data_IF_504332964689
#
_entry.id   IF_504332964689
#
_cell.length_a   1.000
_cell.length_b   1.000
_cell.length_c   1.000
_cell.angle_alpha   90.00
_cell.angle_beta   90.00
_cell.angle_gamma   90.00
#
_symmetry.space_group_name_H-M   'P 1'
#
loop_
_entity.id
_entity.type
_entity.pdbx_description
1 polymer ?
#
# COMPACT_ATOMS: atom_id res chain seq x y z
N UNK A 1 27.10 -62.50 -2.42
CA UNK A 1 26.88 -60.97 -1.73
C UNK A 1 25.98 -60.52 -2.87
N UNK A 2 24.69 -60.59 -2.08
CA UNK A 2 23.67 -59.11 -3.04
C UNK A 2 23.42 -58.35 -2.15
N UNK A 3 23.72 -57.27 -2.85
CA UNK A 3 23.62 -56.16 -2.41
C UNK A 3 22.45 -55.46 -1.54
N UNK A 4 22.28 -54.83 -0.71
CA UNK A 4 20.99 -54.88 0.04
C UNK A 4 20.93 -52.98 -0.54
N UNK A 5 19.96 -53.03 -1.45
CA UNK A 5 19.41 -51.85 -2.24
C UNK A 5 18.88 -51.20 -1.37
N UNK A 6 18.59 -50.37 -0.49
CA UNK A 6 18.16 -49.86 0.44
C UNK A 6 17.69 -48.78 -0.31
N UNK A 7 16.01 -49.37 -1.01
CA UNK A 7 15.62 -48.16 -1.47
C UNK A 7 15.04 -47.24 -0.38
N UNK A 8 15.71 -46.34 0.34
CA UNK A 8 15.32 -44.92 0.78
C UNK A 8 14.01 -44.52 0.03
N UNK A 9 12.91 -44.87 -0.06
CA UNK A 9 11.52 -43.89 -0.19
C UNK A 9 11.94 -42.80 0.45
N UNK A 10 12.60 -41.29 0.47
CA UNK A 10 12.28 -40.10 0.57
C UNK A 10 11.07 -39.98 -0.08
N UNK A 11 10.12 -40.05 0.73
CA UNK A 11 8.29 -39.47 0.55
C UNK A 11 8.74 -37.85 1.03
N UNK A 12 9.12 -37.55 -0.32
CA UNK A 12 9.21 -35.61 -0.36
C UNK A 12 8.10 -35.77 -0.30
N UNK A 13 7.31 -35.54 1.16
CA UNK A 13 6.24 -34.41 1.16
C UNK A 13 6.25 -33.21 0.13
N UNK A 14 5.91 -33.33 -0.97
CA UNK A 14 5.49 -32.17 -1.58
C UNK A 14 4.61 -31.06 -0.72
N UNK A 15 5.07 -30.28 0.45
CA UNK A 15 4.21 -29.46 0.55
C UNK A 15 4.28 -28.47 -0.08
N UNK A 16 2.19 -28.58 -1.21
CA UNK A 16 2.26 -27.75 -1.72
C UNK A 16 1.17 -27.09 -1.01
N UNK A 17 2.14 -26.15 -0.55
CA UNK A 17 1.85 -24.52 -0.26
C UNK A 17 1.15 -23.87 -1.10
N UNK A 18 -0.51 -24.13 -0.92
CA UNK A 18 -1.84 -23.61 -1.46
C UNK A 18 -1.24 -21.96 -1.04
N UNK A 19 -0.68 -21.49 -1.51
CA UNK A 19 -0.71 -19.75 -1.82
C UNK A 19 -2.48 -18.85 -1.33
N UNK A 20 -3.07 -19.09 -0.12
CA UNK A 20 -3.92 -18.62 -0.15
C UNK A 20 -3.59 -16.80 -0.58
N UNK A 21 -4.35 -16.72 -1.97
CA UNK A 21 -4.11 -15.19 -2.15
C UNK A 21 -5.05 -14.28 -1.14
N UNK A 22 -3.97 -13.91 -0.21
CA UNK A 22 -4.41 -12.94 0.53
C UNK A 22 -4.94 -11.97 -0.60
N UNK A 23 -7.04 -10.98 -0.33
CA UNK A 23 -6.76 -10.65 -0.90
C UNK A 23 -6.19 -8.95 -0.19
N UNK A 24 -4.96 -8.30 -0.40
CA UNK A 24 -4.28 -7.74 0.27
C UNK A 24 -4.88 -6.63 -0.04
N UNK A 25 -5.73 -5.78 1.21
CA UNK A 25 -6.44 -4.39 0.87
C UNK A 25 -5.18 -3.13 0.53
N UNK A 26 -5.34 -1.97 -0.49
CA UNK A 26 -4.86 -1.10 -0.68
C UNK A 26 -4.74 -0.10 0.08
N UNK A 27 -3.37 0.03 0.66
CA UNK A 27 -3.43 1.26 1.64
C UNK A 27 -3.09 2.68 1.21
N UNK A 28 -3.92 3.83 1.80
CA UNK A 28 -3.77 4.95 1.44
C UNK A 28 -2.82 5.84 2.98
N UNK A 29 -1.70 6.36 2.71
CA UNK A 29 -1.31 7.16 3.39
C UNK A 29 -1.52 8.54 3.54
N UNK A 30 -2.12 9.81 4.23
CA UNK A 30 -1.95 11.16 4.93
C UNK A 30 -0.67 11.34 5.54
N UNK A 31 0.40 11.97 5.10
CA UNK A 31 1.06 12.55 6.40
C UNK A 31 0.50 13.84 6.99
N UNK A 32 0.84 14.20 8.31
CA UNK A 32 1.18 14.96 9.44
C UNK A 32 1.40 16.32 8.74
N UNK A 33 1.38 17.17 9.49
CA UNK A 33 1.84 18.80 9.14
C UNK A 33 3.33 18.78 9.37
N UNK A 34 3.81 19.63 8.81
CA UNK A 34 5.52 19.45 8.66
C UNK A 34 5.86 18.32 8.04
N UNK A 35 5.16 17.15 7.58
CA UNK A 35 5.99 16.00 6.94
C UNK A 35 5.29 16.01 5.30
N UNK A 36 6.12 15.19 4.79
CA UNK A 36 5.71 15.52 3.19
C UNK A 36 5.23 13.60 3.06
N UNK A 37 5.03 13.36 2.18
CA UNK A 37 4.82 11.83 0.80
C UNK A 37 6.12 11.10 1.19
N UNK A 38 6.91 11.64 0.95
CA UNK A 38 8.53 10.99 0.43
C UNK A 38 9.66 11.39 1.13
N UNK A 39 9.27 11.44 2.87
CA UNK A 39 10.58 11.41 3.40
C UNK A 39 10.54 9.86 3.46
N UNK A 40 12.41 9.97 3.36
CA UNK A 40 13.00 8.48 3.09
C UNK A 40 13.16 8.26 4.82
N UNK A 41 13.59 9.13 6.11
CA UNK A 41 13.43 8.57 7.33
C UNK A 41 12.12 8.87 7.75
N UNK A 42 10.90 8.83 7.49
CA UNK A 42 9.97 8.84 7.97
C UNK A 42 8.80 8.52 7.50
N UNK A 43 8.43 8.71 7.00
CA UNK A 43 6.63 7.65 5.83
C UNK A 43 7.58 6.78 5.31
N UNK A 44 8.87 7.06 4.64
CA UNK A 44 9.60 5.71 3.75
C UNK A 44 10.09 4.42 4.83
N UNK A 45 10.14 5.13 6.21
CA UNK A 45 10.64 3.84 7.12
C UNK A 45 9.36 2.83 7.13
N UNK A 46 8.33 3.52 7.82
CA UNK A 46 6.51 2.98 7.90
C UNK A 46 6.70 2.33 6.70
N UNK A 47 6.64 2.88 5.23
CA UNK A 47 6.62 1.95 3.55
C UNK A 47 6.96 0.63 4.31
N UNK A 48 8.06 1.08 4.37
CA UNK A 48 9.28 -0.18 4.23
C UNK A 48 8.96 -1.28 5.03
N UNK A 49 8.71 -0.98 6.48
CA UNK A 49 7.86 -1.67 7.19
C UNK A 49 6.73 -2.74 6.86
N UNK A 50 5.65 -2.15 6.19
CA UNK A 50 4.18 -2.49 5.68
C UNK A 50 4.70 -3.36 5.07
N UNK A 51 5.41 -3.05 3.37
CA UNK A 51 5.91 -3.75 2.89
C UNK A 51 6.57 -4.95 2.96
N UNK A 52 7.13 -4.98 4.28
CA UNK A 52 7.79 -6.46 4.73
C UNK A 52 6.92 -7.50 5.52
N UNK A 53 5.97 -6.85 6.03
CA UNK A 53 4.94 -7.29 6.84
C UNK A 53 4.06 -7.67 5.65
N UNK A 54 3.43 -7.34 5.29
CA UNK A 54 2.41 -6.82 3.98
C UNK A 54 2.97 -7.62 2.62
N UNK A 55 3.66 -8.60 2.33
CA UNK A 55 3.90 -8.75 1.15
C UNK A 55 2.84 -8.71 -0.09
N UNK A 56 3.44 -7.75 -1.39
CA UNK A 56 2.26 -7.59 -2.02
C UNK A 56 1.29 -6.00 -2.14
N UNK A 57 1.46 -5.69 -0.98
CA UNK A 57 0.26 -4.82 -0.80
C UNK A 57 0.69 -3.27 -1.85
N UNK A 58 -0.46 -2.98 -2.43
CA UNK A 58 -0.22 -1.28 -2.87
C UNK A 58 -0.46 -0.07 -1.67
N UNK A 59 0.49 0.47 -1.89
CA UNK A 59 0.55 1.62 -0.96
C UNK A 59 1.11 2.82 -1.84
N UNK A 60 -0.32 3.97 -1.58
CA UNK A 60 0.01 5.44 -2.20
C UNK A 60 0.05 6.36 -0.75
N UNK A 61 0.90 6.81 -1.05
CA UNK A 61 1.20 8.12 -0.03
C UNK A 61 0.61 9.10 -1.07
N UNK A 62 0.15 9.76 -0.37
CA UNK A 62 -0.75 11.23 -0.65
C UNK A 62 0.46 12.54 -0.86
N UNK A 63 0.63 13.38 -1.59
CA UNK A 63 1.24 14.22 -2.17
C UNK A 63 0.41 15.41 -2.48
N UNK A 64 0.61 16.61 -2.07
CA UNK A 64 -0.11 17.82 -2.66
C UNK A 64 0.88 19.02 -3.20
N UNK A 65 2.45 18.57 -3.23
CA UNK A 65 3.16 19.23 -3.98
C UNK A 65 3.99 18.70 -5.01
N UNK A 66 4.41 19.11 -5.99
CA UNK A 66 5.49 18.62 -7.09
C UNK A 66 6.67 18.46 -6.54
N UNK A 67 7.26 18.59 -5.40
CA UNK A 67 8.10 18.45 -4.82
C UNK A 67 7.79 18.13 -2.99
N UNK A 68 8.93 17.78 -2.53
CA UNK A 68 8.69 17.63 -0.51
C UNK A 68 8.95 18.65 -0.03
N UNK A 69 9.34 19.97 -0.57
CA UNK A 69 9.59 21.06 0.23
C UNK A 69 7.71 22.03 -0.16
N UNK A 70 7.36 21.82 -1.08
CA UNK A 70 6.14 22.06 -1.17
C UNK A 70 5.13 21.08 -1.00
N UNK A 71 5.39 19.83 -0.46
CA UNK A 71 4.05 19.23 -0.07
C UNK A 71 4.20 19.31 1.46
N UNK A 72 5.29 19.63 2.21
CA UNK A 72 5.61 20.34 3.71
C UNK A 72 4.86 21.62 3.59
N UNK A 73 5.05 22.30 2.80
CA UNK A 73 4.53 23.78 2.89
C UNK A 73 2.62 23.87 2.87
N UNK A 74 2.13 23.02 1.91
CA UNK A 74 0.82 22.82 1.55
C UNK A 74 0.07 22.23 3.19
N UNK A 75 1.31 21.01 3.95
CA UNK A 75 0.83 20.45 5.41
C UNK A 75 0.43 21.77 6.38
N UNK A 76 0.91 22.83 6.11
CA UNK A 76 0.86 23.86 6.72
C UNK A 76 -0.03 25.00 6.28
N UNK A 77 0.14 24.79 5.32
CA UNK A 77 -0.93 26.34 4.82
C UNK A 77 -2.20 25.92 3.78
N UNK A 78 -2.34 24.44 3.30
CA UNK A 78 -3.13 24.24 2.44
C UNK A 78 -4.37 24.09 2.97
N UNK A 79 -5.45 24.89 2.18
CA UNK A 79 -6.84 24.77 2.39
C UNK A 79 -7.36 22.71 2.24
N UNK A 80 -8.02 22.46 3.84
CA UNK A 80 -8.04 21.38 3.63
C UNK A 80 -9.31 20.59 2.83
N UNK A 81 -10.09 21.86 2.93
CA UNK A 81 -11.54 21.23 1.37
C UNK A 81 -10.81 21.11 0.18
N UNK A 82 -9.76 21.34 -0.22
CA UNK A 82 -8.93 21.69 -1.43
C UNK A 82 -8.39 20.50 -1.25
N UNK A 83 -7.88 19.79 -0.54
CA UNK A 83 -6.97 18.73 -0.65
C UNK A 83 -7.53 17.40 -0.57
N UNK A 84 -8.80 17.58 0.44
CA UNK A 84 -9.93 16.21 0.16
C UNK A 84 -10.33 16.47 -1.02
N UNK A 85 -10.65 17.70 -1.99
CA UNK A 85 -11.45 16.89 -2.94
C UNK A 85 -10.32 16.52 -3.78
N UNK A 86 -8.87 16.96 -3.85
CA UNK A 86 -7.36 17.00 -4.88
C UNK A 86 -7.21 15.29 -4.04
N UNK A 87 -7.38 15.12 -2.89
CA UNK A 87 -6.63 13.39 -2.70
C UNK A 87 -7.61 12.77 -3.37
N UNK A 88 -9.10 12.40 -3.09
CA UNK A 88 -10.22 11.89 -3.55
C UNK A 88 -10.04 11.74 -5.26
N UNK A 89 -10.00 12.78 -5.75
CA UNK A 89 -10.69 13.22 -6.84
C UNK A 89 -9.13 12.51 -8.17
N UNK A 90 -7.76 13.43 -7.87
CA UNK A 90 -6.89 13.48 -8.59
C UNK A 90 -6.22 12.45 -8.11
N UNK A 91 -5.43 11.90 -6.78
CA UNK A 91 -4.95 10.92 -6.36
C UNK A 91 -5.65 9.77 -6.23
N UNK A 92 -6.90 9.45 -5.85
CA UNK A 92 -7.13 7.78 -5.82
C UNK A 92 -8.11 7.68 -6.58
N UNK A 93 -9.32 8.44 -7.36
CA UNK A 93 -10.26 7.88 -7.84
C UNK A 93 -9.55 7.81 -9.24
N UNK A 94 -8.97 8.28 -9.89
CA UNK A 94 -7.94 8.40 -11.09
C UNK A 94 -7.08 6.96 -10.93
N UNK A 95 -6.61 6.85 -10.02
CA UNK A 95 -5.92 5.76 -10.05
C UNK A 95 -6.32 4.16 -10.32
N UNK A 96 -7.90 4.58 -9.21
CA UNK A 96 -8.74 3.15 -9.44
C UNK A 96 -9.77 3.22 -10.76
N UNK A 97 -9.70 3.83 -11.55
CA UNK A 97 -10.15 3.81 -12.52
C UNK A 97 -9.42 3.23 -14.05
N UNK A 98 -7.45 2.84 -13.17
CA UNK A 98 -7.38 2.30 -14.25
C UNK A 98 -6.63 1.18 -13.61
N UNK A 99 -6.62 0.70 -12.43
CA UNK A 99 -6.73 -0.77 -11.85
C UNK A 99 -7.98 -1.58 -11.98
N UNK A 100 -7.93 -3.43 -11.89
CA UNK A 100 -9.08 -3.74 -11.58
C UNK A 100 -9.36 -4.24 -10.43
N UNK A 101 -9.21 -3.39 -9.10
CA UNK A 101 -9.32 -3.51 -8.18
C UNK A 101 -10.53 -2.43 -8.03
N UNK A 102 -11.84 -3.32 -8.16
CA UNK A 102 -13.13 -2.35 -7.29
C UNK A 102 -12.99 -2.12 -5.90
N UNK A 103 -13.43 -0.92 -5.72
CA UNK A 103 -13.16 -0.76 -4.00
C UNK A 103 -14.41 0.32 -4.18
N UNK A 104 -15.67 0.02 -3.48
CA UNK A 104 -16.68 0.30 -2.98
C UNK A 104 -16.67 1.47 -1.94
N UNK A 105 -16.65 2.70 -2.83
CA UNK A 105 -16.56 4.22 -2.33
C UNK A 105 -17.82 3.96 -1.08
N UNK A 106 -18.64 4.12 -0.42
CA UNK A 106 -19.83 4.45 0.15
C UNK A 106 -19.29 5.96 0.67
N UNK A 107 -19.87 6.75 -0.19
CA UNK A 107 -20.53 8.33 -0.37
C UNK A 107 -21.40 8.60 0.86
N UNK A 108 -20.75 8.33 1.99
CA UNK A 108 -22.01 9.21 3.19
C UNK A 108 -21.13 10.64 3.19
N UNK A 109 -21.71 11.19 2.25
CA UNK A 109 -21.31 12.72 2.24
C UNK A 109 -21.56 13.53 3.45
N UNK A 110 -20.73 14.17 3.92
CA UNK A 110 -20.92 14.97 5.07
C UNK A 110 -22.06 16.07 5.37
N UNK A 111 -23.52 15.77 5.39
CA UNK A 111 -24.70 16.46 5.94
C UNK A 111 -24.23 16.77 7.15
N UNK A 112 -23.59 18.36 7.67
CA UNK A 112 -24.05 19.44 8.48
C UNK A 112 -23.58 20.60 8.12
#
# INVERSE_FOLDING_TARGET
MVAKVVVFVLSAAIVVSSGVAQDVVPLVLWHGIGGSCCDPHHLGQLIALIEKEVPGIYIHSISFGKNPTEDVFFSFYGLLSDQVVFSIVEQIASRLLVSPIQVSISTKLYSH
#
